data_IF_405754372549
#
_entry.id   IF_405754372549
#
_cell.length_a   1.000
_cell.length_b   1.000
_cell.length_c   1.000
_cell.angle_alpha   90.00
_cell.angle_beta   90.00
_cell.angle_gamma   90.00
#
_symmetry.space_group_name_H-M   'P 1'
#
loop_
_entity.id
_entity.type
_entity.pdbx_description
1 polymer ?
2 polymer ?
3 non-polymer ?
4 water ?
#
# COMPACT_ATOMS: atom_id res chain seq x y z
N UNK A 1 3.55 10.66 13.79
CA UNK A 1 2.75 9.94 12.75
C UNK A 1 1.55 9.26 13.38
N UNK A 2 0.56 8.95 12.55
CA UNK A 2 -0.57 8.13 12.98
C UNK A 2 -0.18 6.65 12.99
N UNK A 3 -0.40 6.00 14.12
CA UNK A 3 -0.13 4.58 14.26
C UNK A 3 -1.44 3.84 14.15
N UNK A 4 -1.48 2.87 13.22
CA UNK A 4 -2.63 2.02 13.06
C UNK A 4 -2.31 0.66 13.66
N UNK A 5 -3.15 0.23 14.59
CA UNK A 5 -2.98 -1.05 15.26
C UNK A 5 -4.08 -2.02 14.88
N UNK A 6 -3.67 -3.15 14.33
CA UNK A 6 -4.63 -4.18 13.91
C UNK A 6 -4.64 -5.36 14.87
N UNK A 7 -5.82 -5.68 15.36
CA UNK A 7 -6.01 -6.82 16.26
C UNK A 7 -7.15 -7.73 15.79
N UNK A 8 -7.01 -9.05 16.06
CA UNK A 8 -5.78 -9.71 16.50
C UNK A 8 -4.82 -9.76 15.32
N UNK A 9 -3.57 -10.16 15.52
CA UNK A 9 -2.63 -10.24 14.40
C UNK A 9 -2.90 -11.48 13.56
N UNK A 10 -3.53 -12.49 14.17
CA UNK A 10 -3.90 -13.73 13.49
C UNK A 10 -5.30 -14.12 13.93
N UNK A 11 -6.13 -14.49 12.98
CA UNK A 11 -7.48 -14.97 13.26
C UNK A 11 -7.64 -16.25 12.44
N UNK A 12 -7.90 -17.36 13.12
CA UNK A 12 -8.22 -18.58 12.38
C UNK A 12 -9.74 -18.78 12.40
N UNK A 13 -10.30 -18.94 11.20
CA UNK A 13 -11.75 -19.11 11.04
C UNK A 13 -12.06 -20.29 10.13
N UNK A 14 -13.23 -20.88 10.34
CA UNK A 14 -13.78 -21.93 9.49
C UNK A 14 -14.58 -21.29 8.37
N UNK A 15 -14.38 -21.75 7.11
CA UNK A 15 -15.14 -21.23 5.97
C UNK A 15 -16.67 -21.21 6.20
N UNK A 16 -17.33 -20.14 5.80
CA UNK A 16 -18.78 -19.96 6.00
C UNK A 16 -19.16 -19.27 7.29
N UNK A 17 -18.21 -19.12 8.21
CA UNK A 17 -18.43 -18.28 9.40
C UNK A 17 -18.11 -16.83 9.07
N UNK A 18 -18.59 -15.90 9.88
CA UNK A 18 -18.28 -14.48 9.65
C UNK A 18 -17.18 -13.98 10.57
N UNK A 19 -16.44 -12.97 10.12
CA UNK A 19 -15.36 -12.40 10.93
C UNK A 19 -15.40 -10.88 10.93
N UNK A 20 -14.83 -10.28 11.96
CA UNK A 20 -14.68 -8.84 12.06
C UNK A 20 -13.21 -8.57 12.32
N UNK A 21 -12.58 -7.78 11.46
CA UNK A 21 -11.18 -7.41 11.68
C UNK A 21 -11.09 -5.97 12.17
N UNK A 22 -10.27 -5.75 13.19
CA UNK A 22 -10.16 -4.43 13.83
C UNK A 22 -8.95 -3.61 13.37
N UNK A 23 -9.18 -2.32 13.16
CA UNK A 23 -8.09 -1.37 12.94
C UNK A 23 -8.37 -0.14 13.81
N UNK A 24 -7.41 0.20 14.65
CA UNK A 24 -7.54 1.33 15.57
C UNK A 24 -6.46 2.32 15.29
N UNK A 25 -6.83 3.59 15.31
CA UNK A 25 -5.90 4.67 15.03
C UNK A 25 -5.52 5.42 16.32
N UNK A 26 -4.26 5.84 16.38
CA UNK A 26 -3.69 6.50 17.57
C UNK A 26 -4.31 7.88 17.81
N UNK A 27 -4.80 8.52 16.75
CA UNK A 27 -5.58 9.76 16.81
C UNK A 27 -6.69 9.70 15.75
N UNK A 28 -7.67 10.58 15.85
CA UNK A 28 -8.79 10.55 14.90
C UNK A 28 -8.35 10.76 13.44
N UNK A 29 -8.90 9.91 12.56
CA UNK A 29 -8.65 10.03 11.12
C UNK A 29 -9.95 10.19 10.31
N UNK A 30 -11.02 10.66 10.96
CA UNK A 30 -12.31 10.84 10.26
C UNK A 30 -12.73 9.54 9.61
N UNK A 31 -13.08 9.60 8.34
CA UNK A 31 -13.38 8.35 7.60
C UNK A 31 -12.29 7.95 6.62
N UNK A 32 -11.11 8.51 6.82
CA UNK A 32 -10.07 8.41 5.80
C UNK A 32 -9.21 7.18 6.05
N UNK A 33 -9.87 6.03 6.02
CA UNK A 33 -9.28 4.75 6.35
C UNK A 33 -9.69 3.75 5.26
N UNK A 34 -8.69 3.04 4.70
CA UNK A 34 -8.95 2.14 3.56
C UNK A 34 -8.51 0.73 3.90
N UNK A 35 -9.11 -0.26 3.25
CA UNK A 35 -8.76 -1.64 3.56
C UNK A 35 -8.25 -2.36 2.30
N UNK A 36 -7.18 -3.13 2.49
CA UNK A 36 -6.53 -3.87 1.41
C UNK A 36 -6.44 -5.34 1.79
N UNK A 37 -6.57 -6.20 0.78
CA UNK A 37 -6.24 -7.62 0.92
C UNK A 37 -4.86 -7.83 0.30
N UNK A 38 -4.08 -8.70 0.91
CA UNK A 38 -2.72 -8.99 0.47
C UNK A 38 -2.51 -10.50 0.36
N UNK A 39 -2.26 -10.99 -0.85
CA UNK A 39 -1.89 -12.38 -1.02
C UNK A 39 -0.51 -12.46 -1.66
N UNK A 40 0.08 -13.66 -1.69
CA UNK A 40 1.48 -13.84 -2.09
C UNK A 40 1.92 -13.23 -3.38
N UNK A 41 3.04 -12.53 -3.32
CA UNK A 41 3.75 -12.01 -4.49
C UNK A 41 2.84 -11.27 -5.44
N UNK A 42 1.88 -10.53 -4.89
CA UNK A 42 0.95 -9.71 -5.65
C UNK A 42 0.88 -8.35 -4.98
N UNK A 43 0.45 -7.33 -5.71
CA UNK A 43 0.20 -6.05 -5.10
C UNK A 43 -1.04 -6.16 -4.22
N UNK A 44 -1.10 -5.31 -3.19
CA UNK A 44 -2.32 -5.23 -2.39
C UNK A 44 -3.52 -4.92 -3.24
N UNK A 45 -4.68 -5.48 -2.87
CA UNK A 45 -5.93 -5.27 -3.58
C UNK A 45 -6.89 -4.45 -2.72
N UNK A 46 -7.32 -3.31 -3.24
CA UNK A 46 -8.22 -2.40 -2.51
C UNK A 46 -9.60 -3.06 -2.34
N UNK A 47 -10.11 -3.11 -1.10
CA UNK A 47 -11.40 -3.70 -0.79
C UNK A 47 -12.46 -2.64 -0.49
N UNK A 48 -12.08 -1.68 0.34
CA UNK A 48 -13.04 -0.70 0.89
C UNK A 48 -12.31 0.62 0.95
N UNK A 49 -12.94 1.70 0.47
CA UNK A 49 -12.36 3.05 0.66
C UNK A 49 -13.17 3.87 1.65
N UNK A 50 -12.51 4.82 2.29
CA UNK A 50 -13.23 5.84 3.12
C UNK A 50 -14.19 5.19 4.09
N UNK A 51 -13.62 4.22 4.81
CA UNK A 51 -14.20 3.47 5.90
C UNK A 51 -15.29 2.50 5.51
N UNK A 52 -16.21 2.94 4.66
CA UNK A 52 -17.41 2.12 4.40
C UNK A 52 -17.74 2.07 2.91
N UNK A 53 -16.97 2.73 2.07
CA UNK A 53 -17.32 2.80 0.64
C UNK A 53 -17.02 1.49 -0.10
N UNK A 54 -18.08 0.90 -0.65
CA UNK A 54 -18.02 -0.35 -1.39
C UNK A 54 -17.53 -0.03 -2.80
N UNK A 55 -16.78 -0.94 -3.41
CA UNK A 55 -16.24 -0.64 -4.72
C UNK A 55 -16.49 -1.73 -5.77
N UNK A 56 -16.49 -1.30 -7.04
CA UNK A 56 -16.88 -2.19 -8.12
C UNK A 56 -15.99 -3.43 -8.17
N UNK A 57 -16.61 -4.59 -8.34
CA UNK A 57 -15.85 -5.81 -8.56
C UNK A 57 -15.48 -6.58 -7.30
N UNK A 58 -15.55 -5.95 -6.14
CA UNK A 58 -15.23 -6.62 -4.86
C UNK A 58 -16.47 -7.33 -4.31
N UNK A 59 -16.36 -8.63 -3.91
CA UNK A 59 -17.56 -9.37 -3.55
C UNK A 59 -18.32 -8.68 -2.43
N UNK A 60 -19.63 -8.76 -2.49
CA UNK A 60 -20.51 -8.08 -1.51
C UNK A 60 -20.29 -8.52 -0.05
N UNK A 61 -19.71 -9.69 0.17
CA UNK A 61 -19.46 -10.16 1.54
C UNK A 61 -18.51 -9.29 2.34
N UNK A 62 -17.71 -8.49 1.64
CA UNK A 62 -16.81 -7.50 2.29
C UNK A 62 -17.55 -6.18 2.54
N UNK A 63 -17.52 -5.70 3.79
CA UNK A 63 -18.00 -4.34 4.09
C UNK A 63 -17.14 -3.73 5.19
N UNK A 64 -17.15 -2.40 5.26
CA UNK A 64 -16.41 -1.70 6.32
C UNK A 64 -17.32 -0.79 7.11
N UNK A 65 -16.98 -0.61 8.38
CA UNK A 65 -17.71 0.31 9.25
C UNK A 65 -16.71 0.98 10.18
N UNK A 66 -17.18 2.01 10.88
CA UNK A 66 -16.32 2.71 11.82
C UNK A 66 -15.99 4.12 11.37
N UNK A 67 -15.38 4.87 12.28
CA UNK A 67 -15.08 6.26 12.08
C UNK A 67 -14.16 6.68 13.22
N UNK A 68 -13.42 7.78 13.03
CA UNK A 68 -12.64 8.37 14.13
C UNK A 68 -11.37 7.58 14.42
N UNK A 69 -11.44 6.70 15.42
CA UNK A 69 -10.29 5.86 15.79
C UNK A 69 -10.56 4.36 15.80
N UNK A 70 -11.79 3.94 15.50
CA UNK A 70 -12.16 2.54 15.58
C UNK A 70 -12.85 2.09 14.30
N UNK A 71 -12.21 1.13 13.59
CA UNK A 71 -12.70 0.64 12.30
C UNK A 71 -12.78 -0.87 12.28
N UNK A 72 -13.73 -1.41 11.49
CA UNK A 72 -13.89 -2.85 11.36
C UNK A 72 -14.12 -3.21 9.89
N UNK A 73 -13.40 -4.24 9.43
CA UNK A 73 -13.68 -4.91 8.19
C UNK A 73 -14.43 -6.19 8.54
N UNK A 74 -15.64 -6.32 7.99
CA UNK A 74 -16.46 -7.49 8.19
C UNK A 74 -16.47 -8.33 6.93
N UNK A 75 -16.32 -9.64 7.09
CA UNK A 75 -16.50 -10.55 5.98
C UNK A 75 -17.59 -11.49 6.40
N UNK A 76 -18.69 -11.44 5.67
CA UNK A 76 -19.83 -12.28 5.91
C UNK A 76 -19.57 -13.63 5.23
N UNK A 77 -19.67 -14.72 5.98
CA UNK A 77 -19.51 -16.05 5.39
C UNK A 77 -18.15 -16.12 4.63
N UNK A 78 -17.06 -16.22 5.38
CA UNK A 78 -15.71 -16.27 4.80
C UNK A 78 -15.53 -17.47 3.83
N UNK A 79 -14.87 -17.21 2.70
CA UNK A 79 -14.54 -18.25 1.72
C UNK A 79 -13.03 -18.52 1.77
N UNK A 80 -12.59 -19.69 1.31
CA UNK A 80 -11.18 -20.03 1.44
C UNK A 80 -10.26 -19.08 0.65
N UNK A 81 -10.74 -18.53 -0.45
CA UNK A 81 -9.88 -17.60 -1.16
C UNK A 81 -9.78 -16.22 -0.47
N UNK A 82 -10.53 -16.06 0.63
CA UNK A 82 -10.37 -14.88 1.49
C UNK A 82 -9.24 -15.01 2.51
N UNK A 83 -8.76 -16.22 2.74
CA UNK A 83 -7.62 -16.36 3.62
C UNK A 83 -6.39 -15.64 3.03
N UNK A 84 -5.63 -15.01 3.92
CA UNK A 84 -4.51 -14.17 3.51
C UNK A 84 -4.41 -13.00 4.47
N UNK A 85 -3.70 -11.95 4.06
CA UNK A 85 -3.42 -10.78 4.91
C UNK A 85 -4.35 -9.63 4.61
N UNK A 86 -4.68 -8.86 5.67
CA UNK A 86 -5.53 -7.67 5.53
C UNK A 86 -4.85 -6.50 6.22
N UNK A 87 -4.75 -5.37 5.52
CA UNK A 87 -4.13 -4.16 6.04
C UNK A 87 -5.08 -3.00 5.95
N UNK A 88 -5.10 -2.17 6.99
CA UNK A 88 -5.74 -0.87 6.88
C UNK A 88 -4.69 0.18 6.58
N UNK A 89 -5.12 1.31 6.01
CA UNK A 89 -4.22 2.41 5.65
C UNK A 89 -4.97 3.72 5.84
N UNK A 90 -4.41 4.66 6.60
CA UNK A 90 -5.05 5.98 6.72
C UNK A 90 -4.49 6.99 5.71
N UNK A 91 -5.37 7.86 5.18
CA UNK A 91 -4.95 8.99 4.35
C UNK A 91 -5.38 10.34 4.95
N UNK A 92 -5.61 10.36 6.25
CA UNK A 92 -6.00 11.63 6.90
C UNK A 92 -4.84 12.62 7.03
N UNK A 93 -3.65 12.12 7.32
CA UNK A 93 -2.51 13.03 7.44
C UNK A 93 -1.21 12.39 6.98
N UNK A 94 -0.38 13.24 6.40
CA UNK A 94 0.93 12.83 5.93
C UNK A 94 1.93 12.70 7.10
N UNK A 95 2.71 11.60 7.14
CA UNK A 95 2.72 10.49 6.18
C UNK A 95 1.58 9.48 6.32
N UNK A 96 1.05 9.03 5.17
CA UNK A 96 0.10 7.94 5.18
C UNK A 96 0.77 6.71 5.79
N UNK A 97 0.01 5.97 6.58
CA UNK A 97 0.52 4.83 7.33
C UNK A 97 -0.41 3.64 7.23
N UNK A 98 0.18 2.46 7.39
CA UNK A 98 -0.53 1.19 7.31
C UNK A 98 -0.52 0.54 8.67
N UNK A 99 -1.56 -0.22 8.97
CA UNK A 99 -1.56 -1.10 10.11
C UNK A 99 -0.60 -2.26 9.86
N UNK A 100 -0.27 -2.97 10.92
CA UNK A 100 0.63 -4.11 10.83
C UNK A 100 0.04 -5.37 10.21
N UNK A 101 -1.25 -5.36 9.94
CA UNK A 101 -1.89 -6.48 9.26
C UNK A 101 -2.49 -7.53 10.17
N UNK A 102 -3.56 -8.16 9.66
CA UNK A 102 -4.14 -9.34 10.29
C UNK A 102 -4.11 -10.46 9.28
N UNK A 103 -3.58 -11.59 9.70
CA UNK A 103 -3.55 -12.75 8.84
C UNK A 103 -4.78 -13.60 9.14
N UNK A 104 -5.59 -13.83 8.12
CA UNK A 104 -6.73 -14.71 8.22
C UNK A 104 -6.33 -16.12 7.78
N UNK A 105 -6.44 -17.10 8.68
CA UNK A 105 -6.05 -18.50 8.42
C UNK A 105 -7.21 -19.50 8.53
N UNK A 106 -7.16 -20.61 7.79
CA UNK A 106 -8.20 -21.67 7.93
C UNK A 106 -7.97 -22.45 9.21
N UNK A 107 -8.97 -22.40 10.09
CA UNK A 107 -8.97 -23.10 11.37
C UNK A 107 -8.88 -24.62 11.14
N UNK B 1 -8.21 0.95 -18.98
CA UNK B 1 -7.71 1.10 -17.59
C UNK B 1 -6.26 1.62 -17.61
N UNK B 2 -5.79 2.09 -16.47
CA UNK B 2 -4.38 2.46 -16.24
C UNK B 2 -3.55 1.17 -16.10
N UNK B 3 -2.35 1.19 -16.66
CA UNK B 3 -1.36 0.17 -16.36
C UNK B 3 -0.10 0.87 -15.88
N UNK B 4 0.55 0.26 -14.89
CA UNK B 4 1.78 0.82 -14.31
C UNK B 4 2.80 -0.29 -14.32
N UNK B 5 4.04 0.05 -14.60
CA UNK B 5 5.10 -0.96 -14.56
C UNK B 5 6.40 -0.38 -14.05
N UNK B 6 6.97 -1.03 -13.03
CA UNK B 6 8.25 -0.62 -12.46
C UNK B 6 9.39 -1.30 -13.22
N UNK B 7 10.52 -0.60 -13.35
CA UNK B 7 11.71 -1.19 -13.93
C UNK B 7 12.93 -0.64 -13.21
N UNK B 8 14.00 -1.42 -13.23
CA UNK B 8 15.19 -1.06 -12.47
C UNK B 8 15.96 -2.31 -12.09
N UNK B 9 16.95 -2.17 -11.20
CA UNK B 9 17.81 -3.29 -10.85
C UNK B 9 17.09 -4.30 -9.93
N UNK B 10 17.59 -5.51 -9.88
CA UNK B 10 17.07 -6.52 -8.96
C UNK B 10 17.95 -6.59 -7.74
N UNK B 11 19.21 -6.24 -7.92
CA UNK B 11 20.18 -6.38 -6.85
C UNK B 11 21.01 -5.11 -6.83
N UNK B 12 21.24 -4.59 -5.63
CA UNK B 12 22.09 -3.42 -5.45
C UNK B 12 22.99 -3.66 -4.25
N UNK B 13 24.08 -2.89 -4.13
CA UNK B 13 24.94 -3.05 -2.96
C UNK B 13 24.72 -1.94 -1.92
N UNK B 14 25.06 -2.20 -0.64
CA UNK B 14 24.94 -1.16 0.35
C UNK B 14 25.60 0.15 -0.11
N UNK B 15 24.94 1.27 0.19
CA UNK B 15 25.40 2.62 -0.13
C UNK B 15 25.22 3.05 -1.60
N UNK B 16 24.77 2.13 -2.45
CA UNK B 16 24.36 2.46 -3.81
C UNK B 16 23.09 3.31 -3.73
N UNK B 17 22.81 4.09 -4.77
CA UNK B 17 21.49 4.71 -4.89
C UNK B 17 20.62 3.77 -5.70
N UNK B 18 19.41 3.47 -5.19
CA UNK B 18 18.45 2.66 -5.92
C UNK B 18 17.62 3.60 -6.78
N UNK B 19 17.62 3.37 -8.07
CA UNK B 19 16.84 4.17 -8.98
C UNK B 19 15.85 3.32 -9.76
N UNK B 20 14.55 3.65 -9.62
CA UNK B 20 13.50 2.97 -10.35
C UNK B 20 12.67 3.88 -11.25
N UNK B 21 12.13 3.29 -12.30
CA UNK B 21 11.21 3.96 -13.19
C UNK B 21 9.83 3.35 -13.09
N UNK B 22 8.82 4.21 -13.07
CA UNK B 22 7.43 3.77 -13.24
C UNK B 22 6.90 4.27 -14.58
N UNK B 23 6.54 3.35 -15.48
CA UNK B 23 5.93 3.72 -16.75
C UNK B 23 4.43 3.61 -16.66
N UNK B 24 3.73 4.69 -16.95
CA UNK B 24 2.26 4.72 -16.85
C UNK B 24 1.68 4.72 -18.26
N UNK B 25 0.71 3.82 -18.51
CA UNK B 25 -0.01 3.81 -19.79
C UNK B 25 -1.52 3.94 -19.55
N UNK B 26 -2.17 4.84 -20.29
CA UNK B 26 -3.65 4.95 -20.29
C UNK B 26 -4.24 5.98 -19.37
N UNK B 27 -3.42 6.94 -18.96
CA UNK B 27 -3.80 8.02 -18.05
C UNK B 27 -2.60 8.95 -17.92
N UNK B 28 -2.84 10.25 -17.80
CA UNK B 28 -1.75 11.22 -17.78
C UNK B 28 -1.33 11.61 -16.36
N UNK B 29 -0.01 11.71 -16.18
CA UNK B 29 0.58 12.04 -14.87
C UNK B 29 0.57 13.53 -14.52
N UNK B 30 0.14 14.35 -15.48
CA UNK B 30 -0.02 15.81 -15.31
C UNK B 30 -1.43 16.17 -14.76
N UNK B 31 -2.17 15.13 -14.40
CA UNK B 31 -3.39 15.26 -13.61
C UNK B 31 -3.36 14.16 -12.56
N UNK B 32 -4.14 14.30 -11.49
CA UNK B 32 -4.21 13.29 -10.44
C UNK B 32 -2.87 13.23 -9.66
N UNK B 33 -2.55 12.07 -9.10
CA UNK B 33 -1.49 11.93 -8.09
C UNK B 33 -0.93 10.50 -8.17
N UNK B 34 0.39 10.37 -7.98
CA UNK B 34 1.12 9.13 -8.30
C UNK B 34 2.12 8.76 -7.21
N UNK B 35 2.15 7.47 -6.82
CA UNK B 35 2.77 7.08 -5.55
C UNK B 35 3.81 6.00 -5.68
N UNK B 36 4.63 5.90 -4.64
CA UNK B 36 5.60 4.81 -4.48
C UNK B 36 5.33 4.21 -3.14
N UNK B 37 5.17 2.89 -3.10
CA UNK B 37 4.87 2.19 -1.87
C UNK B 37 5.71 0.92 -1.86
N UNK B 38 6.23 0.51 -0.70
CA UNK B 38 7.00 -0.73 -0.69
C UNK B 38 6.49 -1.73 0.32
N UNK B 39 6.75 -3.01 0.02
CA UNK B 39 6.33 -4.11 0.87
C UNK B 39 7.60 -4.87 1.29
N UNK B 40 7.85 -4.92 2.59
CA UNK B 40 9.05 -5.62 3.09
C UNK B 40 8.81 -7.13 3.04
N UNK B 41 9.89 -7.93 3.10
CA UNK B 41 9.65 -9.36 2.90
C UNK B 41 8.82 -10.00 4.00
N UNK B 42 8.78 -9.35 5.17
CA UNK B 42 7.94 -9.79 6.30
C UNK B 42 6.48 -9.36 6.19
N UNK B 43 6.16 -8.74 5.06
CA UNK B 43 4.86 -8.20 4.63
C UNK B 43 4.42 -6.80 5.12
N UNK B 44 5.27 -6.13 5.87
CA UNK B 44 4.97 -4.75 6.29
C UNK B 44 4.89 -3.82 5.09
N UNK B 45 3.92 -2.90 5.09
CA UNK B 45 3.75 -1.97 3.99
C UNK B 45 4.18 -0.58 4.41
N UNK B 46 4.87 0.14 3.54
CA UNK B 46 5.30 1.50 3.87
C UNK B 46 5.01 2.42 2.70
N UNK B 47 4.31 3.52 2.98
CA UNK B 47 4.02 4.52 1.95
C UNK B 47 5.25 5.42 1.82
N UNK B 48 5.93 5.42 0.66
CA UNK B 48 7.22 6.14 0.54
C UNK B 48 7.02 7.62 0.20
N UNK B 49 6.14 7.91 -0.75
CA UNK B 49 5.88 9.29 -1.16
C UNK B 49 4.95 9.34 -2.35
N UNK B 50 4.56 10.55 -2.75
CA UNK B 50 3.81 10.73 -3.99
C UNK B 50 4.14 12.09 -4.61
N UNK B 51 3.75 12.25 -5.87
CA UNK B 51 3.98 13.46 -6.64
C UNK B 51 2.61 13.87 -7.16
N UNK B 52 2.29 15.16 -6.99
CA UNK B 52 1.01 15.70 -7.43
C UNK B 52 1.05 16.03 -8.92
N UNK B 53 -0.11 16.36 -9.48
CA UNK B 53 -0.24 16.77 -10.88
C UNK B 53 0.71 17.88 -11.31
N UNK B 54 1.07 18.77 -10.38
CA UNK B 54 1.99 19.89 -10.67
C UNK B 54 3.45 19.64 -10.25
N UNK B 55 3.72 18.44 -9.73
CA UNK B 55 5.08 18.04 -9.43
C UNK B 55 5.48 18.21 -7.99
N UNK B 56 4.54 18.62 -7.15
CA UNK B 56 4.80 18.73 -5.72
C UNK B 56 4.95 17.33 -5.13
N UNK B 57 6.07 17.11 -4.43
CA UNK B 57 6.35 15.78 -3.86
C UNK B 57 6.23 15.75 -2.35
N UNK B 58 5.84 14.59 -1.84
CA UNK B 58 5.68 14.34 -0.42
C UNK B 58 6.45 13.08 -0.08
N UNK B 59 7.28 13.14 0.97
CA UNK B 59 8.14 12.01 1.37
C UNK B 59 7.86 11.55 2.78
N UNK B 60 7.92 10.24 3.00
CA UNK B 60 7.74 9.72 4.35
C UNK B 60 8.98 10.11 5.16
N UNK B 61 8.78 10.78 6.32
CA UNK B 61 9.96 11.14 7.13
C UNK B 61 10.80 9.92 7.56
N UNK B 62 10.22 8.72 7.51
CA UNK B 62 10.97 7.50 7.81
C UNK B 62 12.16 7.36 6.88
N UNK B 63 12.08 8.02 5.72
CA UNK B 63 13.11 7.85 4.72
C UNK B 63 14.27 8.81 4.93
N UNK B 64 14.17 9.62 6.01
CA UNK B 64 15.25 10.46 6.49
C UNK B 64 15.92 11.22 5.36
N UNK B 65 15.14 11.82 4.48
CA UNK B 65 15.70 12.60 3.36
C UNK B 65 16.54 11.83 2.31
N UNK B 66 16.43 10.51 2.26
CA UNK B 66 17.20 9.74 1.26
C UNK B 66 16.45 9.61 -0.06
N UNK B 67 15.21 10.07 -0.06
CA UNK B 67 14.31 9.84 -1.19
C UNK B 67 14.13 11.08 -2.09
N UNK B 68 14.15 10.84 -3.39
CA UNK B 68 13.74 11.84 -4.35
C UNK B 68 12.75 11.25 -5.35
N UNK B 69 11.65 11.97 -5.59
CA UNK B 69 10.72 11.57 -6.64
C UNK B 69 10.76 12.65 -7.72
N UNK B 70 10.88 12.22 -8.97
CA UNK B 70 10.93 13.12 -10.11
C UNK B 70 10.04 12.56 -11.23
N UNK B 71 9.87 13.33 -12.30
CA UNK B 71 8.96 12.89 -13.36
C UNK B 71 9.48 13.32 -14.71
N UNK B 72 9.03 12.63 -15.76
CA UNK B 72 9.30 13.04 -17.13
C UNK B 72 7.94 12.96 -17.82
N UNK B 73 7.22 14.09 -17.80
CA UNK B 73 5.86 14.12 -18.35
C UNK B 73 5.80 13.71 -19.83
N UNK B 74 6.87 14.06 -20.58
CA UNK B 74 6.94 13.80 -22.02
C UNK B 74 6.87 12.31 -22.36
N UNK B 75 7.23 11.45 -21.38
CA UNK B 75 7.16 10.00 -21.54
C UNK B 75 6.14 9.35 -20.60
N UNK B 76 5.41 10.17 -19.86
CA UNK B 76 4.44 9.66 -18.89
C UNK B 76 5.10 8.66 -17.93
N UNK B 77 6.23 9.09 -17.40
CA UNK B 77 7.00 8.27 -16.46
C UNK B 77 7.34 9.07 -15.25
N UNK B 78 7.44 8.40 -14.10
CA UNK B 78 8.01 9.05 -12.95
C UNK B 78 9.01 8.13 -12.28
N UNK B 79 9.79 8.70 -11.38
CA UNK B 79 11.00 8.04 -10.89
C UNK B 79 11.11 8.08 -9.39
N UNK B 80 11.80 7.08 -8.86
CA UNK B 80 12.17 7.03 -7.46
C UNK B 80 13.69 6.91 -7.40
N UNK B 81 14.32 7.78 -6.62
CA UNK B 81 15.72 7.59 -6.22
C UNK B 81 15.78 7.44 -4.74
N UNK B 82 16.45 6.39 -4.27
CA UNK B 82 16.61 6.21 -2.83
C UNK B 82 18.09 6.05 -2.52
N UNK B 83 18.67 7.03 -1.83
CA UNK B 83 20.12 7.08 -1.54
C UNK B 83 20.56 6.17 -0.43
N UNK B 84 21.85 5.87 -0.42
CA UNK B 84 22.50 5.21 0.72
C UNK B 84 21.74 3.99 1.23
N UNK B 85 21.38 3.09 0.31
CA UNK B 85 20.61 1.92 0.67
C UNK B 85 21.41 1.01 1.60
N UNK B 86 20.67 0.31 2.47
CA UNK B 86 21.19 -0.74 3.34
C UNK B 86 20.28 -1.98 3.17
N UNK B 87 20.61 -3.06 3.87
CA UNK B 87 19.76 -4.27 3.86
C UNK B 87 18.32 -4.03 4.34
N UNK B 88 18.12 -2.94 5.10
CA UNK B 88 16.79 -2.51 5.55
C UNK B 88 15.89 -2.12 4.36
N UNK B 89 16.49 -1.90 3.20
CA UNK B 89 15.75 -1.46 2.01
C UNK B 89 15.37 -2.58 1.04
N UNK B 90 15.72 -3.82 1.36
CA UNK B 90 15.26 -4.96 0.59
C UNK B 90 13.73 -4.98 0.70
N UNK B 91 13.06 -4.94 -0.43
CA UNK B 91 11.59 -4.84 -0.47
C UNK B 91 11.09 -4.96 -1.87
N UNK B 92 9.79 -5.09 -1.99
CA UNK B 92 9.16 -5.04 -3.29
C UNK B 92 8.63 -3.61 -3.46
N UNK B 93 9.02 -2.97 -4.55
CA UNK B 93 8.74 -1.55 -4.77
C UNK B 93 7.60 -1.47 -5.76
N UNK B 94 6.51 -0.80 -5.35
CA UNK B 94 5.35 -0.58 -6.24
C UNK B 94 5.18 0.88 -6.56
N UNK B 95 4.89 1.17 -7.82
CA UNK B 95 4.24 2.42 -8.13
C UNK B 95 2.73 2.18 -8.20
N UNK B 96 1.98 3.19 -7.80
CA UNK B 96 0.51 3.07 -7.75
C UNK B 96 -0.16 4.41 -8.03
N UNK B 97 -1.35 4.37 -8.60
CA UNK B 97 -2.15 5.57 -8.66
C UNK B 97 -2.64 5.90 -7.25
N UNK B 98 -2.74 7.17 -6.94
CA UNK B 98 -2.87 7.57 -5.55
C UNK B 98 -4.26 7.15 -4.99
N UNK B 99 -5.22 6.87 -5.85
CA UNK B 99 -6.51 6.33 -5.40
C UNK B 99 -6.49 4.86 -4.98
N UNK B 100 -5.47 4.12 -5.42
CA UNK B 100 -5.25 2.78 -4.87
C UNK B 100 -5.80 1.62 -5.71
N UNK B 101 -6.46 1.97 -6.81
CA UNK B 101 -7.12 0.99 -7.68
C UNK B 101 -6.11 0.29 -8.56
N UNK B 102 -5.08 1.04 -8.96
CA UNK B 102 -4.15 0.55 -9.99
C UNK B 102 -2.74 0.60 -9.45
N UNK B 103 -2.13 -0.58 -9.41
CA UNK B 103 -0.79 -0.76 -8.91
C UNK B 103 0.02 -1.45 -9.99
N UNK B 104 1.32 -1.18 -10.00
CA UNK B 104 2.28 -1.98 -10.75
C UNK B 104 2.35 -3.40 -10.24
N UNK B 105 3.02 -4.27 -10.99
CA UNK B 105 3.20 -5.65 -10.53
C UNK B 105 4.19 -5.70 -9.37
N UNK B 106 4.98 -4.64 -9.22
CA UNK B 106 5.99 -4.55 -8.21
C UNK B 106 7.32 -5.12 -8.68
N UNK B 107 8.40 -4.51 -8.19
CA UNK B 107 9.71 -5.04 -8.50
C UNK B 107 10.49 -5.32 -7.23
N UNK B 108 10.93 -6.57 -7.07
CA UNK B 108 11.66 -6.92 -5.86
C UNK B 108 13.11 -6.44 -5.99
N UNK B 109 13.58 -5.65 -5.02
CA UNK B 109 14.96 -5.17 -4.99
C UNK B 109 15.62 -5.74 -3.76
N UNK B 110 16.73 -6.47 -3.93
CA UNK B 110 17.42 -7.00 -2.79
C UNK B 110 18.73 -6.24 -2.60
N UNK B 111 19.01 -5.82 -1.38
CA UNK B 111 20.25 -5.10 -1.05
C UNK B 111 21.15 -6.12 -0.38
N UNK B 112 22.33 -6.32 -0.94
CA UNK B 112 23.24 -7.29 -0.35
C UNK B 112 24.69 -6.95 -0.64
N UNK B 113 25.53 -7.24 0.35
CA UNK B 113 26.98 -7.20 0.15
C UNK B 113 27.41 -8.27 -0.84
X LIG C 1 -6.89 8.70 -1.67
X LIG C 1 -8.20 8.33 -2.08
X LIG C 1 -6.18 7.56 -0.96
X LIG C 1 -6.21 6.39 -1.78
X LIG C 1 -4.73 7.94 -0.70
X LIG C 1 -4.16 6.91 0.08
X LIG D 1 10.74 -7.55 7.09
X LIG D 1 11.54 -8.54 7.71
X LIG D 1 10.06 -6.79 8.21
X LIG D 1 10.11 -5.40 7.99
X LIG D 1 8.60 -7.19 8.30
X LIG D 1 8.02 -6.93 7.05
X LIG E 1 -0.21 18.08 -3.84
X LIG E 1 -0.86 17.30 -2.85
X LIG E 1 -0.96 19.36 -4.20
X LIG E 1 -2.31 19.11 -4.48
X LIG E 1 -0.30 20.04 -5.39
X LIG E 1 0.78 20.77 -4.89
X LIG F 1 6.13 -9.25 -4.21
X LIG F 1 6.07 -9.75 -2.90
X LIG F 1 6.93 -10.16 -5.15
X LIG F 1 8.27 -9.71 -5.16
X LIG F 1 6.41 -10.09 -6.58
X LIG F 1 7.27 -9.32 -7.40
#
# INVERSE_FOLDING_TARGET
>A
DIVLTQSPATLSVTPGNSVSLSCRASQSIGNNLHWYQQKSHESPRLLIKYASQSISGIPSRFSGSGSGTDFTLSINSVETEDFGMYFCQQSNSWPYTFGGGTKLEIK
>B
DVQLQESGPSLVKPSQTLSLTCSVTGDSITSDYWSWIRKFPGNRLEYMGYVSYSGSTYYNPSLKSRISITRDTSKNQYYLDLNSVTTEDTATYYCANWDGDYWGQGTLVTVSA
>C hetero
1 GOL C1 O1 C2 O2 C3 O3
>D hetero
1 GOL C1 O1 C2 O2 C3 O3
>E hetero
1 GOL C1 O1 C2 O2 C3 O3
>F hetero
1 GOL C1 O1 C2 O2 C3 O3
#
